data_IF_318314140882
#
_entry.id   IF_318314140882
#
_cell.length_a   1.000
_cell.length_b   1.000
_cell.length_c   1.000
_cell.angle_alpha   90.00
_cell.angle_beta   90.00
_cell.angle_gamma   90.00
#
_symmetry.space_group_name_H-M   'P 1'
#
loop_
_entity.id
_entity.type
_entity.pdbx_description
1 polymer ?
#
# COMPACT_ATOMS: atom_id res chain seq x y z
N UNK A 1 4.12 -15.80 34.67
CA UNK A 1 3.07 -14.42 34.03
C UNK A 1 1.68 -15.48 34.11
N UNK A 2 1.04 -14.51 34.25
CA UNK A 2 -0.45 -14.90 35.40
C UNK A 2 -1.67 -14.38 34.18
N UNK A 3 -1.43 -13.82 33.43
CA UNK A 3 -2.79 -12.90 31.90
C UNK A 3 -2.69 -13.34 31.18
N UNK A 4 -3.32 -13.48 30.22
CA UNK A 4 -4.06 -13.61 29.06
C UNK A 4 -5.01 -13.31 28.44
N UNK A 5 -4.79 -12.00 27.01
CA UNK A 5 -5.44 -10.96 26.91
C UNK A 5 -6.56 -11.95 25.24
N UNK A 6 -7.55 -11.57 25.57
CA UNK A 6 -8.61 -11.86 24.63
C UNK A 6 -9.28 -11.00 23.49
N UNK A 7 -9.05 -10.69 22.89
CA UNK A 7 -10.51 -9.59 21.90
C UNK A 7 -11.88 -10.61 22.38
N UNK A 8 -12.87 -9.56 22.42
CA UNK A 8 -14.17 -10.09 22.32
C UNK A 8 -14.66 -9.86 20.98
N UNK A 9 -14.59 -8.04 21.14
CA UNK A 9 -14.99 -7.47 20.16
C UNK A 9 -13.43 -6.81 19.00
N UNK A 10 -14.11 -7.05 18.02
CA UNK A 10 -13.08 -6.64 16.87
C UNK A 10 -13.35 -5.04 16.77
N UNK A 11 -11.95 -4.24 16.39
CA UNK A 11 -12.14 -2.94 16.65
C UNK A 11 -12.86 -2.52 14.90
N UNK A 12 -14.16 -1.74 14.95
CA UNK A 12 -14.68 -1.84 14.01
C UNK A 12 -14.14 -0.30 12.95
N UNK A 13 -13.43 0.61 13.30
CA UNK A 13 -13.34 1.58 12.62
C UNK A 13 -12.42 1.47 11.19
N UNK A 14 -13.18 1.84 10.53
CA UNK A 14 -12.37 1.70 8.88
C UNK A 14 -10.88 2.56 8.72
N UNK A 15 -9.94 2.69 8.37
CA UNK A 15 -9.29 3.97 8.23
C UNK A 15 -8.73 3.63 6.74
N UNK A 16 -8.58 2.40 6.05
CA UNK A 16 -8.81 2.17 4.30
C UNK A 16 -9.29 1.86 4.29
N UNK A 17 -9.89 1.46 2.76
CA UNK A 17 -10.54 0.75 2.01
C UNK A 17 -10.36 0.68 1.07
N UNK A 18 -10.01 -0.29 0.15
CA UNK A 18 -10.05 -0.64 -1.57
C UNK A 18 -10.83 -1.48 -2.23
N UNK A 19 -11.52 -1.77 -2.81
CA UNK A 19 -12.08 -2.27 -4.72
C UNK A 19 -10.78 -3.51 -5.40
N UNK A 20 -11.44 -4.43 -5.48
CA UNK A 20 -10.72 -5.16 -6.46
C UNK A 20 -11.13 -6.23 -6.68
N UNK A 21 -10.64 -7.11 -7.71
CA UNK A 21 -10.55 -8.36 -8.06
C UNK A 21 -9.43 -9.57 -7.17
N UNK A 22 -9.79 -9.92 -6.01
CA UNK A 22 -8.80 -10.25 -4.87
C UNK A 22 -9.41 -12.00 -5.14
N UNK A 23 -9.90 -11.79 -5.52
CA UNK A 23 -10.62 -13.82 -5.29
C UNK A 23 -9.90 -14.53 -7.05
N UNK A 24 -10.25 -13.38 -7.94
CA UNK A 24 -9.69 -13.56 -9.48
C UNK A 24 -10.82 -14.14 -10.35
N UNK A 25 -11.88 -13.44 -9.29
CA UNK A 25 -12.77 -13.72 -10.22
C UNK A 25 -13.31 -12.50 -10.84
N UNK A 26 -14.76 -12.37 -11.50
CA UNK A 26 -14.98 -10.83 -12.32
C UNK A 26 -16.02 -9.98 -11.48
N UNK A 27 -16.15 -10.69 -10.03
CA UNK A 27 -16.85 -9.80 -8.96
C UNK A 27 -16.20 -9.41 -7.64
N UNK A 28 -16.34 -7.79 -7.80
CA UNK A 28 -15.46 -7.23 -6.88
C UNK A 28 -15.57 -7.02 -5.60
N UNK A 29 -14.74 -7.39 -4.84
CA UNK A 29 -14.71 -7.05 -3.31
C UNK A 29 -13.80 -5.79 -2.71
N UNK A 30 -13.99 -5.99 -1.78
CA UNK A 30 -13.70 -4.79 -0.58
C UNK A 30 -12.62 -5.21 0.23
N UNK A 31 -11.55 -5.21 0.31
CA UNK A 31 -10.87 -5.07 1.24
C UNK A 31 -10.34 -4.23 2.43
N UNK A 32 -10.59 -4.01 3.44
CA UNK A 32 -10.41 -2.58 4.40
C UNK A 32 -9.96 -3.09 5.70
N UNK A 33 -8.69 -1.96 6.24
CA UNK A 33 -7.67 -1.94 7.01
C UNK A 33 -8.42 -1.40 8.98
N UNK A 34 -8.39 -2.11 9.67
CA UNK A 34 -9.18 -1.62 11.05
C UNK A 34 -7.90 -1.42 11.93
N UNK A 35 -7.04 -0.58 11.38
CA UNK A 35 -5.68 -0.39 12.21
C UNK A 35 -4.99 -1.71 12.17
N UNK A 36 -5.16 -3.02 13.47
CA UNK A 36 -4.62 -3.61 12.98
C UNK A 36 -4.57 -5.03 13.20
N UNK A 37 -6.19 -4.65 11.85
CA UNK A 37 -6.83 -6.18 11.26
C UNK A 37 -7.18 -5.57 9.84
N UNK A 38 -6.95 -6.45 8.89
CA UNK A 38 -7.02 -6.75 7.72
C UNK A 38 -8.32 -7.58 7.34
N UNK A 39 -9.31 -7.21 6.66
CA UNK A 39 -10.56 -7.81 6.54
C UNK A 39 -11.27 -7.82 5.22
N UNK A 40 -11.46 -9.10 4.45
CA UNK A 40 -12.28 -8.99 2.78
C UNK A 40 -13.57 -8.55 3.27
N UNK A 41 -14.31 -8.03 3.11
CA UNK A 41 -15.61 -8.25 2.13
C UNK A 41 -15.99 -8.53 1.16
N UNK A 42 -17.46 -9.06 0.63
CA UNK A 42 -17.93 -9.38 -0.22
C UNK A 42 -19.20 -8.64 -0.39
N UNK A 43 -19.42 -7.34 -0.94
CA UNK A 43 -21.15 -7.27 -1.16
C UNK A 43 -21.67 -7.89 -1.91
N UNK A 44 -23.01 -8.47 -1.84
CA UNK A 44 -23.84 -9.23 -2.01
C UNK A 44 -24.84 -8.77 -3.59
N UNK A 45 -24.63 -8.50 -4.40
CA UNK A 45 -25.59 -8.06 -5.37
C UNK A 45 -27.54 -7.68 -5.36
N UNK A 46 -27.70 -9.36 -4.66
CA UNK A 46 -28.81 -9.59 -5.03
C UNK A 46 -29.88 -8.91 -3.46
N UNK A 47 -29.00 -9.27 -2.40
CA UNK A 47 -29.07 -8.71 -1.09
C UNK A 47 -29.00 -7.35 -1.33
N UNK A 48 -28.08 -6.56 -1.29
CA UNK A 48 -27.45 -5.44 -0.90
C UNK A 48 -26.57 -5.44 0.35
N UNK A 49 -26.05 -6.29 0.69
CA UNK A 49 -25.70 -6.59 1.82
C UNK A 49 -24.38 -7.02 1.51
N UNK A 50 -23.24 -6.29 2.91
CA UNK A 50 -21.70 -6.65 2.96
C UNK A 50 -21.48 -7.77 4.06
N UNK A 51 -21.10 -9.05 3.28
CA UNK A 51 -20.86 -10.08 4.10
C UNK A 51 -19.48 -10.45 4.31
N UNK A 52 -18.58 -10.33 5.50
CA UNK A 52 -17.67 -10.60 5.67
C UNK A 52 -16.78 -12.02 5.39
N UNK A 53 -15.88 -12.02 4.55
CA UNK A 53 -15.52 -13.29 4.03
C UNK A 53 -13.97 -13.75 4.81
N UNK A 54 -13.30 -12.78 5.47
CA UNK A 54 -11.79 -13.09 5.50
C UNK A 54 -11.54 -11.81 7.00
N UNK A 55 -11.22 -12.66 7.87
CA UNK A 55 -10.09 -11.05 9.04
C UNK A 55 -9.44 -11.71 9.53
N UNK A 56 -8.41 -10.68 9.52
CA UNK A 56 -6.75 -11.63 9.53
C UNK A 56 -6.03 -10.24 10.69
N UNK A 57 -5.76 -10.67 12.17
CA UNK A 57 -5.04 -9.33 13.03
C UNK A 57 -3.64 -9.44 12.48
N UNK A 58 -3.03 -8.61 11.75
CA UNK A 58 -1.57 -8.09 11.49
C UNK A 58 -0.55 -8.25 12.55
N UNK A 59 -1.40 -7.88 13.68
CA UNK A 59 0.12 -7.38 14.70
C UNK A 59 0.88 -6.57 14.97
N UNK A 60 0.37 -5.44 13.71
CA UNK A 60 1.18 -3.92 13.81
C UNK A 60 0.21 -3.09 13.56
N UNK A 61 0.54 -1.76 13.07
CA UNK A 61 -0.26 -0.82 12.47
C UNK A 61 -0.24 -0.51 11.11
N UNK A 62 -1.63 -0.98 10.00
CA UNK A 62 -1.82 -0.91 9.05
C UNK A 62 -2.14 0.76 8.70
N UNK A 63 -0.80 1.61 8.07
CA UNK A 63 -1.05 2.95 7.48
C UNK A 63 -1.13 3.19 6.30
N UNK A 64 -0.96 2.54 5.30
CA UNK A 64 -1.94 2.22 3.36
C UNK A 64 -2.10 1.01 3.45
N UNK A 65 -2.64 1.29 2.41
CA UNK A 65 -3.28 -0.23 1.61
C UNK A 65 -3.36 -0.15 0.54
N UNK A 66 -2.60 -0.36 -0.76
CA UNK A 66 -3.49 -0.29 -2.60
C UNK A 66 -3.27 -1.42 -3.00
N UNK A 67 -4.45 -1.65 -3.96
CA UNK A 67 -4.82 -2.60 -4.93
C UNK A 67 -3.62 -2.17 -6.19
N UNK A 68 -2.85 -3.47 -6.58
CA UNK A 68 -2.13 -3.69 -7.88
C UNK A 68 -2.48 -4.97 -8.78
N UNK A 69 -2.63 -4.60 -10.19
CA UNK A 69 -2.50 -6.06 -10.99
C UNK A 69 -1.69 -6.28 -12.12
N UNK A 70 -1.06 -7.10 -11.86
CA UNK A 70 0.14 -7.55 -12.58
C UNK A 70 -0.42 -7.05 -14.39
N UNK A 71 0.43 -6.32 -15.12
CA UNK A 71 0.11 -6.36 -16.69
C UNK A 71 -0.36 -7.95 -17.56
N UNK A 72 -1.78 -7.62 -17.42
CA UNK A 72 -2.36 -8.89 -18.12
C UNK A 72 -3.05 -10.12 -17.19
N UNK A 73 -2.62 -9.45 -16.18
CA UNK A 73 -3.26 -10.61 -15.15
C UNK A 73 -5.25 -10.06 -14.63
N UNK A 74 -5.85 -11.26 -14.23
CA UNK A 74 -6.69 -11.17 -13.89
C UNK A 74 -7.64 -11.22 -11.96
N UNK A 75 -6.22 -10.97 -11.40
CA UNK A 75 -6.48 -10.72 -10.19
C UNK A 75 -5.39 -9.89 -8.97
N UNK A 76 -6.22 -9.44 -8.36
CA UNK A 76 -5.24 -7.92 -7.83
C UNK A 76 -4.57 -8.56 -6.31
N UNK A 77 -3.95 -8.02 -6.56
CA UNK A 77 -2.72 -8.19 -5.37
C UNK A 77 -2.95 -7.53 -4.15
N UNK A 78 -2.58 -7.01 -2.54
CA UNK A 78 -2.98 -6.07 -2.06
C UNK A 78 -1.20 -5.64 -1.74
N UNK A 79 -0.82 -4.42 -1.75
CA UNK A 79 0.43 -4.09 -0.97
C UNK A 79 0.09 -3.26 0.12
N UNK A 80 0.87 -3.24 1.35
CA UNK A 80 0.48 -3.35 2.40
C UNK A 80 1.58 -2.41 3.06
N UNK A 81 1.54 -1.02 3.62
CA UNK A 81 1.94 0.01 4.14
C UNK A 81 2.19 -0.26 5.86
N UNK A 82 3.27 -0.54 6.33
CA UNK A 82 2.62 -0.61 7.94
C UNK A 82 4.37 -0.10 8.78
N UNK A 83 3.84 -0.02 10.07
CA UNK A 83 5.00 -0.23 11.18
C UNK A 83 5.87 -0.99 10.96
N UNK A 84 5.99 -2.15 10.20
CA UNK A 84 7.06 -3.28 10.08
C UNK A 84 8.38 -2.66 9.52
N UNK A 85 9.01 -1.34 8.54
CA UNK A 85 9.83 -0.94 8.32
C UNK A 85 9.96 -1.80 6.97
N UNK A 86 9.17 -2.66 6.19
CA UNK A 86 8.87 -3.45 5.52
C UNK A 86 7.78 -3.37 4.42
N UNK A 87 8.30 -3.57 3.27
CA UNK A 87 6.88 -3.63 1.95
C UNK A 87 6.58 -5.52 2.15
N UNK A 88 4.99 -5.41 2.14
CA UNK A 88 4.25 -6.41 2.08
C UNK A 88 3.71 -6.56 1.15
N UNK A 89 3.50 -7.90 0.51
CA UNK A 89 2.29 -7.65 -1.12
C UNK A 89 1.75 -9.02 -0.82
N UNK A 90 0.19 -9.05 -0.25
CA UNK A 90 -0.16 -10.14 -0.19
C UNK A 90 -1.12 -10.13 -1.17
N UNK A 91 -2.02 -11.89 -1.47
CA UNK A 91 -2.60 -12.57 -2.10
C UNK A 91 -3.76 -12.97 -1.63
N UNK A 92 -4.98 -12.86 -1.93
CA UNK A 92 -5.99 -13.54 -1.31
C UNK A 92 -6.26 -14.72 -1.99
N UNK A 93 -6.38 -16.25 -0.91
CA UNK A 93 -6.37 -17.68 -1.85
C UNK A 93 -7.40 -17.67 -1.40
N UNK A 94 -8.07 -17.61 -2.78
CA UNK A 94 -10.24 -18.34 -1.68
C UNK A 94 -10.29 -19.63 -1.23
N UNK A 95 -10.17 -20.87 -2.02
CA UNK A 95 -9.72 -22.23 -1.32
C UNK A 95 -9.26 -22.60 -0.22
N UNK A 96 -8.41 -21.98 -0.20
CA UNK A 96 -7.19 -21.87 1.89
C UNK A 96 -8.41 -20.73 2.33
N UNK A 97 -8.96 -19.70 2.06
CA UNK A 97 -10.01 -18.74 2.83
C UNK A 97 -8.69 -17.93 3.40
N UNK A 98 -7.26 -17.79 2.87
CA UNK A 98 -6.28 -17.04 4.10
C UNK A 98 -5.42 -15.70 2.99
N UNK A 99 -4.68 -14.84 3.37
CA UNK A 99 -3.98 -13.94 2.73
C UNK A 99 -2.93 -14.71 3.01
N UNK A 100 -2.41 -15.11 1.51
CA UNK A 100 -0.53 -15.63 1.05
C UNK A 100 -0.32 -14.32 1.10
N UNK A 101 1.17 -14.35 1.92
CA UNK A 101 2.30 -13.59 2.03
C UNK A 101 3.23 -13.34 0.72
N UNK A 102 2.98 -13.21 -0.55
CA UNK A 102 3.56 -13.31 -1.85
C UNK A 102 5.30 -12.58 -1.69
N UNK A 103 5.21 -11.52 -1.11
CA UNK A 103 6.34 -10.49 -1.30
C UNK A 103 6.51 -10.30 0.58
N UNK A 104 7.82 -10.17 0.67
CA UNK A 104 8.00 -9.56 1.58
C UNK A 104 9.49 -9.17 1.80
N UNK A 105 9.88 -7.58 2.07
CA UNK A 105 11.13 -6.89 2.18
C UNK A 105 11.18 -5.72 3.00
N UNK A 106 12.74 -5.85 3.57
CA UNK A 106 12.91 -4.92 4.51
C UNK A 106 13.53 -3.36 3.70
N UNK A 107 13.48 -2.37 4.22
CA UNK A 107 13.73 -1.19 3.85
C UNK A 107 13.96 -0.50 4.68
N UNK A 108 13.56 -0.89 6.34
CA UNK A 108 14.17 0.10 7.39
C UNK A 108 13.84 -0.36 8.60
N UNK A 109 13.98 0.10 9.84
CA UNK A 109 13.44 0.02 10.50
C UNK A 109 11.87 0.01 11.50
N UNK A 110 12.11 -0.31 12.37
CA UNK A 110 10.30 -1.06 12.91
C UNK A 110 9.63 0.71 13.72
N UNK A 111 8.07 0.48 13.69
CA UNK A 111 7.56 2.24 14.44
C UNK A 111 7.27 2.66 13.24
N UNK A 112 6.18 3.49 13.85
CA UNK A 112 5.42 4.74 12.95
C UNK A 112 6.72 5.75 12.89
N UNK A 113 7.91 5.88 12.26
CA UNK A 113 8.99 6.85 12.36
C UNK A 113 8.61 7.94 10.83
N UNK A 114 9.29 9.26 11.37
CA UNK A 114 8.65 10.16 10.47
C UNK A 114 9.96 10.09 8.91
N UNK A 115 10.81 9.53 8.74
CA UNK A 115 11.59 9.56 7.87
C UNK A 115 11.86 7.91 7.45
N UNK A 116 10.75 7.25 8.10
CA UNK A 116 11.21 5.97 7.43
C UNK A 116 10.10 5.25 6.79
N UNK A 117 9.49 4.82 5.52
CA UNK A 117 8.76 4.77 4.38
C UNK A 117 7.28 4.09 5.10
N UNK A 118 6.25 4.16 4.69
CA UNK A 118 5.17 3.73 4.82
C UNK A 118 4.21 4.25 5.43
N UNK A 119 3.61 5.70 5.53
CA UNK A 119 2.53 6.43 5.57
C UNK A 119 2.21 6.68 4.40
N UNK A 120 2.85 7.02 3.13
CA UNK A 120 2.00 7.01 1.97
C UNK A 120 2.74 5.81 0.89
N UNK A 121 1.42 5.06 0.02
CA UNK A 121 1.50 4.07 -0.43
C UNK A 121 0.93 4.43 -2.11
N UNK A 122 1.88 4.47 -3.21
CA UNK A 122 1.29 4.78 -4.18
C UNK A 122 1.63 3.48 -5.43
N UNK A 123 0.62 3.42 -6.37
CA UNK A 123 0.76 1.98 -7.17
C UNK A 123 0.73 3.12 -8.79
N UNK A 124 1.48 2.46 -9.65
CA UNK A 124 1.25 2.45 -11.22
C UNK A 124 -0.28 1.72 -11.76
N UNK A 125 -0.98 2.74 -12.18
CA UNK A 125 -2.53 2.10 -12.85
C UNK A 125 -2.27 0.98 -13.43
N UNK A 126 -0.86 0.36 -14.28
CA UNK A 126 -0.46 -0.86 -15.00
C UNK A 126 0.31 -2.11 -14.10
N UNK A 127 0.21 -1.66 -12.73
CA UNK A 127 0.80 -2.36 -11.65
C UNK A 127 2.84 -2.86 -11.93
N UNK A 128 2.72 -1.76 -12.77
CA UNK A 128 4.58 -1.76 -13.01
C UNK A 128 5.39 -1.90 -11.94
N UNK A 129 5.28 -0.51 -11.60
CA UNK A 129 5.52 0.35 -10.05
C UNK A 129 4.76 0.72 -8.88
N UNK A 130 5.85 0.50 -7.57
CA UNK A 130 4.55 1.31 -6.48
C UNK A 130 5.82 1.46 -5.87
N UNK A 131 5.77 2.88 -5.65
CA UNK A 131 6.19 3.95 -4.46
C UNK A 131 5.42 3.87 -3.19
N UNK A 132 6.58 3.54 -2.43
CA UNK A 132 6.57 3.77 -0.96
C UNK A 132 7.10 4.80 0.21
N UNK A 133 6.00 5.93 0.56
CA UNK A 133 6.85 7.14 0.90
C UNK A 133 7.10 7.47 2.61
N UNK A 134 7.93 7.96 3.49
CA UNK A 134 7.80 8.39 4.53
C UNK A 134 7.55 9.92 4.67
N UNK A 135 6.70 10.61 5.66
CA UNK A 135 6.15 11.68 6.19
C UNK A 135 7.11 12.54 5.65
N UNK A 136 8.72 12.13 5.85
CA UNK A 136 9.61 13.14 5.47
C UNK A 136 11.04 12.72 4.79
N UNK A 137 11.78 13.10 3.76
CA UNK A 137 12.60 12.27 3.26
C UNK A 137 12.47 11.12 2.63
N UNK A 138 12.56 9.98 2.79
CA UNK A 138 12.64 8.69 2.71
C UNK A 138 11.65 8.75 1.37
N UNK A 139 11.83 8.34 0.33
CA UNK A 139 10.98 7.64 -0.77
C UNK A 139 11.41 6.45 -1.38
N UNK A 140 11.05 5.32 -1.80
CA UNK A 140 11.33 3.97 -2.33
C UNK A 140 10.07 4.14 -3.14
N UNK A 141 11.19 3.23 -4.95
CA UNK A 141 9.99 2.95 -5.76
C UNK A 141 10.44 1.23 -6.03
N UNK A 142 9.48 0.23 -6.41
CA UNK A 142 9.42 -1.03 -6.20
C UNK A 142 9.04 -1.20 -7.88
N UNK A 143 10.08 -1.85 -8.67
CA UNK A 143 9.35 -2.05 -9.83
C UNK A 143 9.10 -4.06 -9.73
N UNK A 144 7.75 -3.75 -10.12
CA UNK A 144 6.90 -4.71 -10.08
C UNK A 144 6.78 -5.53 -11.49
N UNK A 145 7.38 -7.13 -11.61
CA UNK A 145 7.79 -7.58 -12.70
C UNK A 145 6.79 -9.43 -12.28
N UNK A 146 6.86 -10.06 -13.78
CA UNK A 146 6.36 -11.58 -13.48
C UNK A 146 7.60 -12.33 -14.57
N UNK A 147 7.40 -13.83 -13.38
CA UNK A 147 8.55 -14.51 -13.97
C UNK A 147 7.62 -15.23 -15.60
N UNK A 148 8.77 -16.57 -16.16
CA UNK A 148 8.28 -17.14 -16.64
C UNK A 148 7.03 -18.30 -16.39
N UNK A 149 6.72 -18.22 -14.88
CA UNK A 149 5.62 -18.88 -14.36
C UNK A 149 4.57 -18.10 -13.75
N UNK A 150 4.92 -16.69 -14.62
CA UNK A 150 3.92 -15.84 -14.05
C UNK A 150 3.15 -15.24 -12.63
N UNK A 151 4.45 -15.52 -11.71
CA UNK A 151 4.75 -15.17 -10.49
C UNK A 151 5.40 -14.39 -10.19
N UNK A 152 4.56 -13.39 -9.54
CA UNK A 152 4.95 -11.83 -8.67
C UNK A 152 6.54 -11.77 -8.65
N UNK A 153 7.44 -11.19 -9.22
CA UNK A 153 8.80 -10.80 -8.45
C UNK A 153 8.84 -9.08 -8.55
N UNK A 154 9.98 -9.02 -7.37
CA UNK A 154 10.21 -7.68 -7.16
C UNK A 154 11.37 -7.17 -6.84
N UNK A 155 12.24 -6.50 -7.54
CA UNK A 155 13.25 -5.56 -7.59
C UNK A 155 13.74 -4.94 -6.62
N UNK A 156 14.49 -4.68 -6.71
CA UNK A 156 15.50 -3.76 -5.01
C UNK A 156 15.07 -2.26 -5.67
N UNK A 157 14.69 -2.03 -4.28
CA UNK A 157 14.58 -0.59 -4.40
C UNK A 157 15.08 0.42 -5.17
N UNK A 158 14.79 1.48 -5.96
CA UNK A 158 14.94 2.83 -6.04
C UNK A 158 15.00 3.88 -5.54
N UNK A 159 16.07 4.54 -5.25
CA UNK A 159 16.04 5.64 -4.21
C UNK A 159 15.58 6.97 -4.43
N UNK A 160 14.33 7.30 -4.38
CA UNK A 160 14.14 8.97 -4.35
C UNK A 160 14.12 9.69 -3.56
N UNK A 161 14.94 9.60 -2.38
CA UNK A 161 15.32 10.38 -1.62
C UNK A 161 15.15 12.00 -1.73
N UNK A 162 15.20 13.09 -0.72
CA UNK A 162 15.00 14.59 -0.68
C UNK A 162 15.01 15.13 0.17
N UNK A 163 16.51 14.86 1.13
CA UNK A 163 16.29 15.79 2.29
C UNK A 163 15.28 17.16 2.57
N UNK A 164 14.75 17.46 3.97
CA UNK A 164 14.28 18.70 3.89
C UNK A 164 12.96 19.03 3.72
N UNK A 165 12.69 17.85 3.18
CA UNK A 165 11.21 18.02 2.50
C UNK A 165 10.17 16.73 3.17
N UNK A 166 8.88 17.66 3.35
CA UNK A 166 7.77 16.81 3.71
C UNK A 166 7.04 16.77 2.71
N UNK A 167 6.65 15.48 3.04
CA UNK A 167 5.31 14.67 1.96
C UNK A 167 4.19 14.71 2.22
N UNK A 168 3.17 15.42 1.89
CA UNK A 168 1.45 15.59 2.04
C UNK A 168 0.79 14.19 1.74
N UNK A 169 0.68 14.02 0.61
CA UNK A 169 0.42 12.86 -0.40
C UNK A 169 1.56 12.41 -1.99
N UNK A 170 1.03 11.15 -1.95
CA UNK A 170 1.58 10.28 -3.46
C UNK A 170 0.44 10.06 -3.85
N UNK A 171 -0.19 9.95 -5.23
CA UNK A 171 -0.07 9.23 -5.89
C UNK A 171 0.40 8.63 -6.87
N UNK A 172 -0.22 7.45 -8.22
CA UNK A 172 0.50 6.99 -9.14
C UNK A 172 -0.21 8.09 -10.32
N UNK A 173 0.47 8.09 -11.64
CA UNK A 173 -0.52 8.73 -12.65
C UNK A 173 -0.60 7.85 -13.88
N UNK A 174 -1.73 7.75 -14.32
CA UNK A 174 -1.73 6.96 -15.42
C UNK A 174 -1.46 7.37 -16.81
N UNK A 175 -0.67 6.77 -16.63
CA UNK A 175 0.43 7.53 -18.48
C UNK A 175 -0.12 6.19 -19.49
N UNK A 176 -0.66 5.38 -19.34
CA UNK A 176 -0.59 4.54 -20.41
C UNK A 176 0.27 3.75 -19.93
N UNK A 177 1.25 3.62 -21.18
CA UNK A 177 2.63 2.25 -20.94
C UNK A 177 3.85 2.92 -21.22
N UNK A 178 3.82 4.28 -21.34
CA UNK A 178 4.98 4.93 -21.17
C UNK A 178 5.92 4.91 -19.16
N UNK A 179 7.01 5.24 -19.26
CA UNK A 179 7.57 5.55 -17.88
C UNK A 179 6.73 5.97 -16.60
N UNK A 180 6.27 4.83 -15.13
CA UNK A 180 5.31 5.05 -14.82
C UNK A 180 6.37 6.72 -13.75
N UNK A 181 4.72 7.08 -13.81
CA UNK A 181 4.99 8.12 -12.57
C UNK A 181 4.18 8.41 -11.66
N UNK A 182 4.52 9.26 -10.56
CA UNK A 182 4.02 9.46 -8.79
C UNK A 182 4.32 10.97 -9.00
N UNK A 183 3.02 11.43 -8.89
CA UNK A 183 2.91 12.87 -8.33
C UNK A 183 2.92 12.73 -6.72
N UNK A 184 3.80 13.65 -6.46
CA UNK A 184 3.68 14.08 -5.10
C UNK A 184 3.72 15.35 -4.68
N UNK A 185 2.54 15.85 -3.18
CA UNK A 185 2.93 17.22 -2.71
C UNK A 185 3.88 17.29 -1.59
N UNK A 186 4.77 18.21 -2.26
CA UNK A 186 6.17 18.40 -1.02
C UNK A 186 6.28 19.85 -0.80
N UNK A 187 6.76 19.53 0.57
CA UNK A 187 6.92 21.09 1.15
C UNK A 187 8.78 21.33 1.61
N UNK A 188 9.35 22.03 0.83
CA UNK A 188 10.66 21.63 1.08
C UNK A 188 10.77 23.20 2.37
N UNK A 189 11.80 23.07 3.40
CA UNK A 189 11.69 23.89 4.38
C UNK A 189 13.21 24.15 4.72
N UNK A 190 13.99 23.70 3.63
CA UNK A 190 15.47 24.53 4.30
C UNK A 190 15.47 26.00 3.84
N UNK A 191 14.64 26.68 3.49
CA UNK A 191 14.66 28.35 2.82
C UNK A 191 13.74 28.69 4.05
N UNK A 192 14.65 29.87 4.35
CA UNK A 192 13.82 31.02 5.58
C UNK A 192 12.03 31.28 5.03
N UNK A 193 11.61 31.22 6.06
CA UNK A 193 10.32 31.69 5.91
C UNK A 193 9.85 32.99 4.95
N UNK A 194 10.63 33.46 4.71
CA UNK A 194 10.74 35.30 4.39
C UNK A 194 10.18 35.41 2.60
N UNK A 195 10.24 34.14 2.11
CA UNK A 195 9.90 34.24 0.44
C UNK A 195 8.45 33.25 0.13
N UNK A 196 7.99 34.08 -0.77
CA UNK A 196 6.42 33.58 -1.84
C UNK A 196 6.75 31.99 -2.05
N UNK A 197 8.17 31.62 -1.70
CA UNK A 197 8.51 30.15 -2.43
C UNK A 197 7.94 28.71 -1.67
N UNK A 198 8.13 29.15 -0.46
CA UNK A 198 7.44 28.15 0.50
C UNK A 198 6.21 27.49 0.27
N UNK A 199 5.58 27.38 -0.99
CA UNK A 199 4.61 26.42 -1.41
C UNK A 199 4.97 24.68 -1.21
N UNK A 200 3.65 24.04 -0.99
CA UNK A 200 3.47 22.85 -1.67
C UNK A 200 3.55 22.76 -3.28
N UNK A 201 4.53 22.00 -3.48
CA UNK A 201 4.86 21.69 -5.08
C UNK A 201 4.17 20.36 -5.29
N UNK A 202 3.76 20.54 -6.61
CA UNK A 202 3.37 19.35 -7.28
C UNK A 202 5.07 18.66 -8.16
N UNK A 203 5.33 17.57 -7.47
CA UNK A 203 6.13 16.69 -8.15
C UNK A 203 6.32 15.62 -8.72
N UNK A 204 6.83 15.61 -10.19
CA UNK A 204 6.76 14.15 -10.91
C UNK A 204 8.22 13.45 -10.85
N UNK A 205 8.08 12.28 -9.96
CA UNK A 205 9.01 11.13 -10.25
C UNK A 205 8.43 9.95 -11.11
N UNK A 206 9.70 9.92 -11.77
CA UNK A 206 9.83 8.62 -12.94
C UNK A 206 10.59 7.06 -12.14
N UNK A 207 9.85 6.24 -12.47
CA UNK A 207 10.79 4.72 -12.10
C UNK A 207 11.59 4.88 -13.16
#
# INVERSE_FOLDING_TARGET
MHLYSLTLQRASAITHAIHGNFSGTKSQELVVARGGLIELLRPDPNTGKVIPVLAVEVFGVVRDIAPFRLTGGSKDYIVVGSDSGRIVVLEYIPFKNVFERVHMETFGKSGCRRIVPGQYLAVDPKGRAIMVGAVEKQKLVYIMNRDAAARLTISSPLEAHKSHTLVFGIVGIDVGFENPMFACLELDYEVSFNTIENRVILLYYRS
#
